data_IF_809237801543
#
_entry.id   IF_809237801543
#
_cell.length_a   1.000
_cell.length_b   1.000
_cell.length_c   1.000
_cell.angle_alpha   90.00
_cell.angle_beta   90.00
_cell.angle_gamma   90.00
#
_symmetry.space_group_name_H-M   'P 1'
#
loop_
_entity.id
_entity.type
_entity.pdbx_description
1 polymer ?
#
# COMPACT_ATOMS: atom_id res chain seq x y z
N UNK A 1 34.27 19.67 14.14
CA UNK A 1 32.71 18.90 13.11
C UNK A 1 31.56 18.82 14.57
N UNK A 2 30.69 18.50 13.85
CA UNK A 2 29.43 18.29 14.75
C UNK A 2 29.80 16.59 15.51
N UNK A 3 29.19 17.13 17.18
CA UNK A 3 29.40 15.85 17.86
C UNK A 3 28.51 15.83 18.81
N UNK A 4 27.24 15.12 18.23
CA UNK A 4 26.01 14.72 18.92
C UNK A 4 25.97 14.41 20.00
N UNK A 5 25.62 14.13 21.25
CA UNK A 5 25.65 14.12 22.16
C UNK A 5 24.06 13.78 22.76
N UNK A 6 23.97 12.31 23.54
CA UNK A 6 22.60 11.88 24.37
C UNK A 6 22.07 12.81 25.28
N UNK A 7 22.96 13.47 25.76
CA UNK A 7 22.21 14.85 26.86
C UNK A 7 21.40 15.43 26.17
N UNK A 8 21.09 15.86 24.96
CA UNK A 8 20.84 16.69 24.06
C UNK A 8 19.45 16.02 24.07
N UNK A 9 18.92 14.63 24.41
CA UNK A 9 17.90 14.09 24.16
C UNK A 9 17.63 12.91 23.22
N UNK A 10 17.23 11.79 23.03
CA UNK A 10 17.03 10.57 22.20
C UNK A 10 16.02 10.19 22.32
N UNK A 11 15.60 9.71 21.01
CA UNK A 11 13.99 8.87 20.73
C UNK A 11 14.20 7.97 21.50
N UNK A 12 13.45 7.38 22.30
CA UNK A 12 13.32 5.87 23.22
C UNK A 12 12.15 5.34 22.17
N UNK A 13 12.12 4.57 21.71
CA UNK A 13 11.15 3.52 20.27
C UNK A 13 11.46 2.54 20.78
N UNK A 14 10.75 1.25 21.04
CA UNK A 14 10.56 -0.19 21.63
C UNK A 14 11.40 -0.64 19.98
N UNK A 15 12.32 -1.73 19.93
CA UNK A 15 13.00 -2.12 18.71
C UNK A 15 12.02 -2.82 18.38
N UNK A 16 10.61 -3.38 18.72
CA UNK A 16 9.75 -4.11 18.25
C UNK A 16 9.22 -3.24 17.11
N UNK A 17 8.91 -1.86 17.57
CA UNK A 17 8.02 -0.95 16.47
C UNK A 17 9.11 -0.18 15.36
N UNK A 18 10.10 -0.40 16.05
CA UNK A 18 11.40 0.06 14.83
C UNK A 18 11.52 -0.85 13.49
N UNK A 19 11.50 -2.19 14.38
CA UNK A 19 11.77 -3.21 12.99
C UNK A 19 10.31 -3.19 11.99
N UNK A 20 9.53 -3.06 12.57
CA UNK A 20 7.66 -3.31 12.32
C UNK A 20 8.24 -2.25 11.02
N UNK A 21 8.46 -0.77 11.14
CA UNK A 21 8.82 0.27 10.52
C UNK A 21 10.12 0.07 9.31
N UNK A 22 11.04 -0.74 9.79
CA UNK A 22 11.88 -1.03 8.80
C UNK A 22 11.17 -2.32 7.97
N UNK A 23 10.91 -3.36 8.28
CA UNK A 23 10.03 -4.41 8.25
C UNK A 23 9.11 -4.19 6.45
N UNK A 24 8.06 -3.52 6.59
CA UNK A 24 7.31 -2.10 6.00
C UNK A 24 7.33 -1.64 4.69
N UNK A 25 6.81 -1.66 3.92
CA UNK A 25 6.61 -1.23 2.53
C UNK A 25 6.82 0.58 2.65
N UNK A 26 6.98 0.94 3.32
CA UNK A 26 7.13 2.50 3.56
C UNK A 26 7.44 3.16 2.51
N UNK A 27 7.09 4.47 1.76
CA UNK A 27 7.67 5.24 0.94
C UNK A 27 8.30 6.24 1.90
N UNK A 28 9.27 7.03 0.85
CA UNK A 28 10.39 7.55 1.70
C UNK A 28 9.57 8.58 2.36
N UNK A 29 8.36 9.50 1.81
CA UNK A 29 7.56 10.29 2.42
C UNK A 29 6.58 9.78 4.00
N UNK A 30 6.47 8.71 3.68
CA UNK A 30 5.68 8.11 4.95
C UNK A 30 6.55 8.05 5.97
N UNK A 31 7.97 7.60 5.78
CA UNK A 31 8.82 7.05 6.60
C UNK A 31 9.56 8.65 7.41
N UNK A 32 9.48 9.58 6.44
CA UNK A 32 9.97 11.27 6.80
C UNK A 32 8.76 11.62 8.10
N UNK A 33 7.69 11.37 7.08
CA UNK A 33 6.63 11.25 8.46
C UNK A 33 6.43 10.69 9.55
N UNK A 34 6.44 9.63 9.47
CA UNK A 34 6.74 8.74 10.53
C UNK A 34 8.08 9.23 11.57
N UNK A 35 9.36 9.53 10.90
CA UNK A 35 9.99 10.28 11.91
C UNK A 35 10.39 11.08 12.79
N UNK A 36 8.91 12.54 11.78
CA UNK A 36 9.01 13.15 12.40
C UNK A 36 8.05 13.08 13.87
N UNK A 37 7.09 12.28 14.17
CA UNK A 37 6.14 12.36 14.63
C UNK A 37 6.74 11.13 15.91
N UNK A 38 7.66 10.76 15.71
CA UNK A 38 8.51 9.86 16.72
C UNK A 38 9.23 11.04 17.11
N UNK A 39 9.80 11.66 16.69
CA UNK A 39 10.72 13.02 17.06
C UNK A 39 9.90 14.38 18.00
N UNK A 40 9.08 14.48 17.88
CA UNK A 40 7.80 15.34 18.21
C UNK A 40 7.08 14.55 19.01
N UNK A 41 6.81 13.14 19.28
CA UNK A 41 6.46 12.37 20.83
C UNK A 41 7.21 11.66 21.03
N UNK A 42 8.08 11.09 21.18
CA UNK A 42 9.32 10.20 22.17
C UNK A 42 9.90 10.73 22.34
N UNK A 43 10.60 11.77 21.30
CA UNK A 43 11.73 12.56 21.20
C UNK A 43 11.73 13.45 22.53
N UNK A 44 10.33 14.24 22.68
CA UNK A 44 9.80 15.14 23.85
C UNK A 44 9.42 14.14 24.77
N UNK A 45 9.37 12.98 25.44
CA UNK A 45 9.12 11.91 26.30
C UNK A 45 7.58 12.11 26.21
N UNK A 46 6.29 11.69 24.87
CA UNK A 46 4.97 11.74 24.98
C UNK A 46 4.89 11.16 24.12
N UNK A 47 3.63 10.13 24.07
CA UNK A 47 2.78 9.46 23.32
C UNK A 47 2.12 10.19 22.08
N UNK A 48 2.03 11.34 22.29
CA UNK A 48 1.33 11.69 20.97
C UNK A 48 2.29 12.97 20.45
N UNK A 49 2.51 13.63 19.09
CA UNK A 49 3.10 14.32 18.60
C UNK A 49 1.89 15.76 18.24
N UNK A 50 1.77 16.93 18.94
CA UNK A 50 1.37 18.14 18.51
C UNK A 50 1.68 18.36 17.78
N UNK A 51 1.24 19.32 16.29
CA UNK A 51 1.66 19.80 14.96
C UNK A 51 0.41 20.44 15.35
N UNK A 52 0.43 22.10 15.03
CA UNK A 52 -0.98 22.82 14.85
C UNK A 52 -1.60 22.51 13.70
N UNK A 53 -0.46 23.00 12.72
CA UNK A 53 -0.91 23.36 11.08
C UNK A 53 -0.01 21.74 10.10
N UNK A 54 -0.87 21.51 9.74
CA UNK A 54 -0.49 19.97 8.82
C UNK A 54 0.82 20.91 7.54
N UNK A 55 1.05 22.33 7.29
CA UNK A 55 2.07 23.07 6.72
C UNK A 55 3.01 22.62 7.70
N UNK A 56 3.35 22.39 8.79
CA UNK A 56 4.35 21.83 9.78
C UNK A 56 5.06 20.85 9.48
N UNK A 57 4.37 19.63 8.82
CA UNK A 57 5.49 18.67 8.25
C UNK A 57 6.25 19.13 6.71
N UNK A 58 5.76 20.41 6.38
CA UNK A 58 7.64 20.87 5.89
C UNK A 58 8.48 21.05 5.91
N UNK A 59 8.62 20.69 7.43
CA UNK A 59 10.02 20.68 7.91
C UNK A 59 10.59 19.47 8.31
N UNK A 60 9.62 18.32 7.64
CA UNK A 60 10.07 16.95 7.48
C UNK A 60 10.31 16.37 5.64
N UNK A 61 10.04 17.83 4.72
CA UNK A 61 9.88 17.91 3.22
C UNK A 61 8.91 17.73 2.69
N UNK A 62 8.05 17.15 3.15
CA UNK A 62 6.35 17.31 3.10
C UNK A 62 5.97 18.22 2.88
N UNK A 63 5.67 18.50 1.71
CA UNK A 63 5.02 19.62 1.05
C UNK A 63 3.00 19.40 1.59
N UNK A 64 2.47 20.61 1.89
CA UNK A 64 1.14 20.61 2.54
C UNK A 64 -0.19 19.89 1.15
N UNK A 65 0.34 19.91 -0.40
CA UNK A 65 -0.38 19.20 -1.31
C UNK A 65 -0.58 17.48 -0.97
N UNK A 66 0.66 17.52 -0.49
CA UNK A 66 0.97 15.79 -0.38
C UNK A 66 0.70 14.90 0.94
N UNK A 67 0.93 15.81 2.12
CA UNK A 67 1.00 15.29 3.70
C UNK A 67 -0.29 14.99 3.94
N UNK A 68 -1.96 15.72 3.09
CA UNK A 68 -2.91 15.54 3.91
C UNK A 68 -2.91 13.78 3.39
N UNK A 69 -3.04 13.38 2.12
CA UNK A 69 -3.34 12.29 1.38
C UNK A 69 -2.11 10.89 2.04
N UNK A 70 -1.09 11.42 2.72
CA UNK A 70 -0.13 10.60 3.71
C UNK A 70 -0.36 10.56 4.69
N UNK A 71 -1.46 11.05 5.64
CA UNK A 71 -1.72 10.90 6.73
C UNK A 71 -3.18 10.18 6.65
N UNK A 72 -3.53 10.73 5.55
CA UNK A 72 -4.89 9.46 5.43
C UNK A 72 -4.46 8.28 5.14
N UNK A 73 -3.91 8.03 4.32
CA UNK A 73 -3.22 7.03 4.47
C UNK A 73 -3.00 5.86 5.48
N UNK A 74 -1.76 6.82 5.94
CA UNK A 74 -1.31 6.09 7.72
C UNK A 74 -2.31 5.71 8.23
N UNK A 75 -2.97 6.66 8.73
CA UNK A 75 -4.52 6.32 9.33
C UNK A 75 -5.41 5.27 9.20
N UNK A 76 -5.74 5.34 7.86
CA UNK A 76 -6.38 3.70 7.24
C UNK A 76 -5.73 2.57 7.64
N UNK A 77 -3.85 2.64 6.84
CA UNK A 77 -3.49 1.79 7.28
C UNK A 77 -3.41 1.22 8.69
N UNK A 78 -3.62 2.26 9.61
CA UNK A 78 -3.65 1.82 11.28
C UNK A 78 -2.48 2.26 11.92
N UNK A 79 -1.20 2.64 11.02
CA UNK A 79 -0.37 3.20 11.62
C UNK A 79 -0.18 3.70 12.42
N UNK A 80 -0.57 5.30 12.68
CA UNK A 80 -1.11 6.55 13.15
C UNK A 80 -2.19 6.64 13.43
N UNK A 81 -2.76 7.22 14.81
CA UNK A 81 -3.81 7.77 15.10
C UNK A 81 -4.00 9.17 14.81
N UNK A 82 -4.65 10.15 14.06
CA UNK A 82 -4.88 11.52 13.91
C UNK A 82 -5.97 11.97 14.77
N UNK A 83 -5.72 13.03 15.50
CA UNK A 83 -6.70 13.48 16.56
C UNK A 83 -6.84 14.75 16.02
N UNK A 84 -7.78 15.20 15.14
CA UNK A 84 -8.11 16.33 14.40
C UNK A 84 -8.59 18.25 15.67
N UNK A 85 -9.42 17.36 16.39
CA UNK A 85 -9.41 18.67 17.60
C UNK A 85 -8.18 18.95 18.34
N UNK A 86 -7.39 18.19 18.59
CA UNK A 86 -6.46 18.26 19.35
C UNK A 86 -5.21 18.60 18.79
N UNK A 87 -4.89 18.39 17.36
CA UNK A 87 -3.62 17.87 16.38
C UNK A 87 -2.98 17.31 16.72
N UNK A 88 -3.31 16.28 17.72
CA UNK A 88 -2.55 15.08 17.81
C UNK A 88 -2.23 14.25 16.89
N UNK A 89 -1.03 13.71 17.24
CA UNK A 89 -0.70 12.17 16.11
C UNK A 89 0.44 11.43 16.81
N UNK A 90 0.19 10.20 16.94
CA UNK A 90 0.23 9.36 17.74
C UNK A 90 0.43 8.09 17.25
N UNK A 91 1.85 7.47 17.09
CA UNK A 91 1.79 5.70 16.35
C UNK A 91 1.40 5.26 17.02
N UNK A 92 0.27 4.18 16.50
CA UNK A 92 -0.47 2.93 16.94
C UNK A 92 0.70 1.92 17.04
N UNK A 93 0.69 1.52 18.80
CA UNK A 93 1.70 0.44 19.30
C UNK A 93 1.43 -1.15 18.39
N UNK A 94 0.16 -1.30 18.38
CA UNK A 94 -0.24 -2.33 17.96
C UNK A 94 -0.11 -2.20 16.63
N UNK A 95 0.85 -3.01 16.23
CA UNK A 95 1.48 -2.98 15.09
C UNK A 95 0.91 -4.16 14.34
N UNK A 96 0.12 -5.23 15.08
CA UNK A 96 -0.47 -6.44 14.43
C UNK A 96 -1.46 -5.84 13.57
N UNK A 97 -2.25 -5.04 13.47
CA UNK A 97 -3.01 -4.13 12.89
C UNK A 97 -3.03 -3.47 11.86
N UNK A 98 -1.81 -3.12 11.67
CA UNK A 98 -1.44 -2.15 10.49
C UNK A 98 -1.19 -3.18 9.27
N UNK A 99 -1.97 -2.31 8.28
CA UNK A 99 -2.08 -2.91 7.04
C UNK A 99 -0.98 -2.10 6.14
N UNK A 100 -0.24 -2.74 5.83
CA UNK A 100 1.12 -2.30 5.21
C UNK A 100 1.98 -3.04 5.17
N UNK A 101 2.03 -4.01 3.76
CA UNK A 101 3.07 -5.16 2.88
C UNK A 101 4.21 -5.05 3.54
N UNK A 102 5.00 -6.12 3.89
CA UNK A 102 6.39 -6.38 4.07
C UNK A 102 7.03 -5.84 2.71
N UNK A 103 8.52 -5.34 3.01
CA UNK A 103 8.84 -5.63 1.68
C UNK A 103 9.89 -6.67 1.17
N UNK A 104 9.70 -6.92 -0.13
CA UNK A 104 9.40 -8.22 -0.82
C UNK A 104 10.85 -8.66 -0.88
N UNK A 105 11.89 -8.48 0.35
CA UNK A 105 12.73 -9.15 0.37
C UNK A 105 12.95 -9.38 1.94
N UNK A 106 12.07 -9.02 3.16
CA UNK A 106 12.06 -9.28 4.13
C UNK A 106 12.44 -10.62 4.77
N UNK A 107 13.22 -10.77 5.53
CA UNK A 107 13.63 -12.10 6.01
C UNK A 107 14.27 -12.17 7.98
N UNK A 108 13.30 -12.57 8.49
CA UNK A 108 13.19 -12.47 9.76
C UNK A 108 14.68 -13.06 10.39
N UNK A 109 14.91 -14.34 9.84
CA UNK A 109 15.70 -15.47 10.71
C UNK A 109 17.24 -14.64 10.15
N UNK A 110 17.33 -14.03 8.84
CA UNK A 110 18.53 -12.99 8.80
C UNK A 110 18.32 -11.96 9.56
N UNK A 111 17.34 -11.12 9.90
CA UNK A 111 17.74 -10.26 10.20
C UNK A 111 17.85 -10.19 11.75
N UNK A 112 17.19 -11.47 12.43
CA UNK A 112 17.77 -11.63 13.43
C UNK A 112 19.08 -12.35 13.89
N UNK A 113 19.87 -13.04 13.01
CA UNK A 113 20.70 -13.54 12.93
C UNK A 113 22.06 -12.31 12.96
N UNK A 114 21.75 -11.10 11.91
CA UNK A 114 22.10 -10.16 12.22
C UNK A 114 22.40 -9.05 13.52
N UNK A 115 21.24 -8.82 13.75
CA UNK A 115 21.17 -8.15 15.35
C UNK A 115 22.03 -9.39 16.44
N UNK A 116 21.97 -10.26 16.56
CA UNK A 116 22.87 -11.89 17.30
C UNK A 116 24.64 -11.42 17.14
N UNK A 117 25.19 -11.32 16.06
CA UNK A 117 26.31 -10.83 15.27
C UNK A 117 26.63 -9.50 15.93
N UNK A 118 26.04 -8.41 15.49
CA UNK A 118 26.17 -7.16 16.25
C UNK A 118 25.83 -6.87 17.61
N UNK A 119 25.33 -8.11 18.33
CA UNK A 119 25.77 -8.09 20.16
C UNK A 119 26.54 -8.45 20.58
N UNK A 120 26.95 -9.74 20.03
CA UNK A 120 28.24 -10.10 20.02
C UNK A 120 29.98 -9.85 19.90
N UNK A 121 29.68 -8.60 18.75
CA UNK A 121 30.85 -7.96 18.87
C UNK A 121 30.88 -6.63 19.42
N UNK A 122 29.69 -6.51 20.02
CA UNK A 122 29.97 -5.29 21.65
C UNK A 122 30.68 -6.40 22.79
N UNK A 123 31.11 -6.85 23.07
CA UNK A 123 31.76 -8.51 24.21
C UNK A 123 33.35 -8.41 23.85
N UNK A 124 33.97 -7.49 24.52
CA UNK A 124 35.62 -7.94 24.13
C UNK A 124 35.91 -9.03 24.31
N UNK A 125 36.38 -9.88 24.43
CA UNK A 125 37.09 -11.29 24.24
C UNK A 125 37.74 -11.16 25.20
N UNK A 126 37.05 -11.48 26.81
CA UNK A 126 37.85 -11.94 27.62
C UNK A 126 38.05 -13.92 27.19
N UNK A 127 39.41 -14.09 26.74
CA UNK A 127 39.75 -15.29 26.05
C UNK A 127 40.07 -15.83 27.63
N UNK A 128 39.40 -16.16 28.63
CA UNK A 128 39.98 -17.49 28.93
C UNK A 128 39.15 -18.71 29.02
N UNK A 129 39.88 -19.66 28.13
CA UNK A 129 40.31 -20.18 27.81
C UNK A 129 40.02 -21.84 28.88
N UNK A 130 38.57 -22.38 28.73
CA UNK A 130 38.76 -23.87 29.93
C UNK A 130 37.86 -24.78 28.63
N UNK A 131 37.94 -25.69 28.22
CA UNK A 131 37.64 -26.75 27.39
C UNK A 131 36.44 -27.63 27.35
N UNK A 132 35.53 -27.95 26.30
CA UNK A 132 34.56 -28.79 25.83
C UNK A 132 34.92 -29.69 26.58
N UNK A 133 33.01 -29.88 27.29
CA UNK A 133 32.09 -31.22 27.06
C UNK A 133 31.04 -30.68 27.46
N UNK A 134 30.13 -31.42 25.95
CA UNK A 134 28.53 -31.87 26.23
C UNK A 134 28.13 -31.77 27.30
N UNK A 135 26.86 -32.07 26.79
CA UNK A 135 25.46 -32.09 27.32
C UNK A 135 24.15 -31.27 26.79
N UNK A 136 23.54 -31.14 25.86
CA UNK A 136 22.37 -32.09 25.88
C UNK A 136 21.10 -31.26 25.02
N UNK A 137 20.19 -31.89 24.59
CA UNK A 137 19.20 -31.21 24.03
C UNK A 137 18.24 -31.28 25.10
N UNK A 138 17.58 -30.35 25.72
CA UNK A 138 16.18 -30.17 25.62
C UNK A 138 15.33 -29.17 25.72
N UNK A 139 13.91 -28.78 24.90
CA UNK A 139 12.65 -28.24 24.79
C UNK A 139 12.39 -28.05 25.73
N UNK A 140 11.65 -27.09 25.81
CA UNK A 140 10.59 -26.49 26.30
C UNK A 140 9.85 -25.38 27.40
N UNK A 141 9.31 -24.51 27.00
CA UNK A 141 8.78 -23.29 27.94
C UNK A 141 8.76 -22.80 29.01
N UNK A 142 8.48 -21.08 28.70
CA UNK A 142 8.38 -20.52 29.47
C UNK A 142 8.81 -19.90 30.70
N UNK A 143 9.45 -19.08 30.75
CA UNK A 143 8.93 -18.13 32.41
C UNK A 143 9.40 -16.70 31.89
N UNK A 144 8.86 -15.83 31.64
CA UNK A 144 9.06 -14.06 31.92
C UNK A 144 10.53 -13.88 33.48
N UNK A 145 11.10 -13.19 32.72
CA UNK A 145 11.55 -12.45 34.03
C UNK A 145 11.88 -11.11 34.39
N UNK A 146 11.17 -10.23 34.72
CA UNK A 146 11.59 -8.91 35.62
C UNK A 146 12.75 -9.35 36.01
N UNK A 147 13.80 -8.83 36.24
CA UNK A 147 14.33 -7.89 36.78
C UNK A 147 15.61 -6.59 37.21
N UNK A 148 14.86 -5.86 37.78
CA UNK A 148 15.18 -4.81 38.12
C UNK A 148 16.76 -5.21 38.90
N UNK A 149 17.75 -4.38 38.35
CA UNK A 149 19.13 -4.15 39.68
C UNK A 149 19.15 -2.43 39.86
N UNK A 150 18.68 -1.96 41.56
CA UNK A 150 18.99 -0.93 42.01
C UNK A 150 20.28 -1.18 42.40
N UNK A 151 21.22 -0.68 41.98
CA UNK A 151 22.19 -0.14 42.79
C UNK A 151 22.41 1.40 43.21
N UNK A 152 22.08 1.09 44.85
CA UNK A 152 21.72 2.17 45.86
C UNK A 152 23.59 3.12 46.09
N UNK A 153 24.48 3.81 45.93
CA UNK A 153 25.08 4.65 46.13
C UNK A 153 24.66 5.03 47.37
N UNK A 154 25.73 5.46 49.29
CA UNK A 154 25.40 5.61 50.19
C UNK A 154 24.83 7.54 50.67
N UNK A 155 24.35 7.71 51.34
CA UNK A 155 24.09 8.96 52.29
C UNK A 155 25.24 9.93 52.71
N UNK A 156 24.90 10.93 52.62
CA UNK A 156 25.22 11.78 53.52
C UNK A 156 24.02 13.33 53.77
N UNK A 157 23.84 12.91 54.81
CA UNK A 157 22.48 14.17 55.31
C UNK A 157 23.27 15.43 55.58
N UNK A 158 22.14 16.35 55.39
CA UNK A 158 22.10 17.83 55.79
C UNK A 158 20.47 18.22 55.49
N UNK A 159 19.37 17.91 56.39
CA UNK A 159 18.62 18.92 57.25
C UNK A 159 17.60 19.72 56.16
N UNK A 160 16.35 19.17 56.44
CA UNK A 160 14.78 20.34 56.22
C UNK A 160 14.53 21.07 57.31
N UNK A 161 13.97 22.22 56.29
CA UNK A 161 12.81 22.87 57.47
C UNK A 161 11.68 22.10 56.55
N UNK A 162 10.53 22.12 57.67
CA UNK A 162 9.31 21.28 56.66
C UNK A 162 8.28 22.92 57.13
N UNK A 163 7.48 22.79 56.05
CA UNK A 163 5.99 23.52 55.95
C UNK A 163 4.63 22.61 55.76
N UNK A 164 3.68 22.55 56.35
CA UNK A 164 2.76 22.37 56.41
C UNK A 164 1.51 22.78 55.97
N UNK A 165 0.53 22.32 55.22
CA UNK A 165 -0.67 23.25 55.07
C UNK A 165 -2.36 23.37 55.43
N UNK A 166 -3.03 24.46 56.12
CA UNK A 166 -3.49 24.80 57.06
C UNK A 166 -4.83 25.37 55.97
N UNK A 167 -5.57 24.13 55.90
CA UNK A 167 -7.48 24.44 55.92
C UNK A 167 -8.29 26.17 56.16
N UNK A 168 -8.84 26.88 55.48
CA UNK A 168 -9.87 28.02 56.54
C UNK A 168 -10.82 27.80 55.54
N UNK A 169 -11.94 28.07 56.08
CA UNK A 169 -13.30 28.11 55.36
C UNK A 169 -14.15 29.66 54.79
N UNK A 170 -14.66 29.38 53.61
CA UNK A 170 -15.88 30.18 53.58
C UNK A 170 -16.72 31.44 53.89
N UNK A 171 -17.21 32.53 53.55
CA UNK A 171 -18.24 32.04 52.46
C UNK A 171 -18.46 33.42 51.46
N UNK A 172 -19.05 33.35 50.77
CA UNK A 172 -20.14 34.64 50.29
C UNK A 172 -20.57 33.90 48.49
N UNK A 173 -21.88 34.04 47.94
CA UNK A 173 -23.05 34.61 48.89
C UNK A 173 -24.10 34.94 47.99
N UNK A 174 -24.56 34.44 46.76
CA UNK A 174 -25.88 34.92 45.88
C UNK A 174 -26.55 34.22 45.10
N UNK A 175 -27.87 34.18 45.61
CA UNK A 175 -28.67 33.49 44.81
C UNK A 175 -29.92 34.17 43.74
N UNK A 176 -30.14 33.28 42.97
CA UNK A 176 -31.42 33.55 42.24
C UNK A 176 -31.08 32.91 40.72
N UNK A 177 -32.63 31.36 41.40
CA UNK A 177 -34.14 31.47 40.16
C UNK A 177 -33.81 31.78 39.20
N UNK A 178 -34.60 31.00 38.17
CA UNK A 178 -35.09 31.32 36.99
C UNK A 178 -35.44 30.57 36.18
N UNK A 179 -36.22 29.25 35.91
CA UNK A 179 -37.18 28.88 34.83
C UNK A 179 -36.66 28.10 33.79
N UNK A 180 -37.62 27.16 34.21
CA UNK A 180 -37.75 25.75 32.93
C UNK A 180 -38.12 26.45 31.30
N UNK A 181 -37.85 25.51 30.57
CA UNK A 181 -38.80 25.39 29.42
C UNK A 181 -38.13 24.19 28.87
N UNK A 182 -38.97 22.83 28.17
CA UNK A 182 -38.75 21.96 27.42
C UNK A 182 -37.96 21.71 25.92
N UNK A 183 -38.11 21.29 25.22
CA UNK A 183 -38.41 20.62 23.94
C UNK A 183 -37.66 20.36 23.27
N UNK A 184 -37.81 18.86 22.69
CA UNK A 184 -37.58 17.59 21.06
C UNK A 184 -36.01 17.48 20.85
N UNK A 185 -35.71 16.29 21.03
CA UNK A 185 -36.40 15.10 19.81
C UNK A 185 -35.79 13.43 20.29
N UNK A 186 -36.39 12.58 20.65
CA UNK A 186 -36.25 11.03 20.45
C UNK A 186 -35.31 11.00 19.29
N UNK A 187 -34.67 10.60 18.98
CA UNK A 187 -35.00 8.74 17.89
C UNK A 187 -33.70 7.90 17.70
N UNK A 188 -33.59 7.23 18.92
CA UNK A 188 -33.00 5.75 18.55
C UNK A 188 -33.44 5.04 18.04
N UNK A 189 -32.95 4.58 16.78
CA UNK A 189 -32.76 3.58 16.13
C UNK A 189 -32.22 3.96 14.71
N UNK A 190 -31.29 3.12 14.21
CA UNK A 190 -31.49 2.76 13.09
C UNK A 190 -29.71 1.66 12.96
N UNK A 191 -30.19 0.64 13.77
CA UNK A 191 -29.86 -0.85 13.20
C UNK A 191 -28.74 -1.15 12.34
N UNK A 192 -27.62 -1.60 13.24
CA UNK A 192 -27.26 -2.87 13.25
C UNK A 192 -28.49 -4.17 13.11
N UNK A 193 -28.35 -4.95 12.08
CA UNK A 193 -29.21 -6.03 12.04
C UNK A 193 -28.93 -6.80 10.54
N UNK A 194 -28.01 -7.85 10.62
CA UNK A 194 -27.94 -8.91 9.63
C UNK A 194 -28.92 -9.18 9.30
N UNK A 195 -29.30 -9.47 8.03
CA UNK A 195 -30.27 -10.49 7.54
C UNK A 195 -30.51 -10.34 5.78
N UNK A 196 -29.96 -10.90 5.03
CA UNK A 196 -30.57 -11.40 4.30
C UNK A 196 -31.28 -10.36 2.96
N UNK A 197 -30.39 -9.97 2.37
CA UNK A 197 -31.01 -9.36 1.05
C UNK A 197 -30.90 -9.35 -0.07
N UNK A 198 -32.08 -10.06 -0.98
CA UNK A 198 -31.46 -10.22 -2.54
C UNK A 198 -30.47 -9.24 -2.75
N UNK A 199 -29.88 -9.42 -4.31
CA UNK A 199 -28.69 -8.20 -4.47
C UNK A 199 -29.28 -7.25 -5.36
N UNK A 200 -29.44 -6.30 -4.56
CA UNK A 200 -29.84 -4.89 -5.00
C UNK A 200 -28.68 -5.01 -6.05
N UNK A 201 -28.59 -4.44 -7.25
CA UNK A 201 -27.90 -4.50 -8.33
C UNK A 201 -26.96 -3.29 -7.88
N UNK A 202 -25.71 -3.90 -7.64
CA UNK A 202 -24.33 -3.38 -7.16
C UNK A 202 -23.89 -2.12 -8.34
N UNK A 203 -23.55 -1.27 -8.34
CA UNK A 203 -22.94 -0.15 -8.99
C UNK A 203 -21.69 -1.24 -10.18
N UNK A 204 -22.13 -1.40 -11.55
CA UNK A 204 -21.26 -2.07 -12.60
C UNK A 204 -20.07 -1.76 -12.13
N UNK A 205 -19.58 -0.28 -12.11
CA UNK A 205 -18.08 0.11 -11.33
C UNK A 205 -17.52 -1.11 -10.12
N UNK A 206 -18.36 -0.93 -9.02
CA UNK A 206 -17.79 -1.50 -7.95
C UNK A 206 -17.68 -3.37 -8.04
N UNK A 207 -18.85 -3.49 -8.81
CA UNK A 207 -18.87 -5.12 -9.53
C UNK A 207 -17.18 -5.75 -10.27
N UNK A 208 -17.01 -4.78 -11.06
CA UNK A 208 -15.53 -4.89 -11.27
C UNK A 208 -14.33 -4.26 -10.62
N UNK A 209 -14.49 -3.49 -9.86
CA UNK A 209 -13.24 -2.94 -9.21
C UNK A 209 -13.13 -4.02 -8.08
N UNK A 210 -13.80 -4.58 -6.88
CA UNK A 210 -13.93 -5.74 -6.34
C UNK A 210 -13.14 -6.93 -7.19
N UNK A 211 -13.74 -7.55 -7.98
CA UNK A 211 -13.62 -8.71 -8.64
C UNK A 211 -12.32 -8.56 -8.95
N UNK A 212 -11.59 -7.31 -9.75
CA UNK A 212 -10.05 -6.82 -10.12
C UNK A 212 -9.03 -7.21 -8.52
N UNK A 213 -9.76 -6.61 -7.95
CA UNK A 213 -9.03 -6.23 -6.82
C UNK A 213 -8.60 -8.16 -5.87
N UNK A 214 -9.51 -8.62 -5.99
CA UNK A 214 -9.86 -10.30 -5.84
C UNK A 214 -8.80 -10.92 -6.23
N UNK A 215 -8.84 -10.85 -7.73
CA UNK A 215 -8.34 -11.54 -8.75
C UNK A 215 -6.65 -11.15 -8.39
N UNK A 216 -6.18 -9.77 -8.10
CA UNK A 216 -4.62 -9.23 -7.86
C UNK A 216 -4.70 -9.29 -6.67
N UNK A 217 -5.36 -9.89 -5.01
CA UNK A 217 -4.80 -9.82 -4.23
C UNK A 217 -4.39 -8.17 -3.55
N UNK A 218 -5.00 -7.26 -4.55
CA UNK A 218 -4.95 -5.60 -4.17
C UNK A 218 -5.93 -5.21 -3.57
N UNK A 219 -5.84 -4.31 -2.54
CA UNK A 219 -7.04 -3.78 -1.76
C UNK A 219 -7.78 -2.35 -3.08
N UNK A 220 -8.68 -2.39 -2.67
CA UNK A 220 -9.67 -1.59 -3.90
C UNK A 220 -8.50 0.13 -3.87
N UNK A 221 -8.15 0.61 -2.67
CA UNK A 221 -7.50 1.83 -2.80
C UNK A 221 -5.81 1.59 -3.28
N UNK A 222 -5.92 0.62 -3.59
CA UNK A 222 -4.14 0.48 -4.47
C UNK A 222 -4.37 0.41 -5.75
N UNK A 223 -5.55 1.11 -6.37
CA UNK A 223 -6.03 0.99 -7.58
C UNK A 223 -5.23 2.00 -7.85
N UNK A 224 -4.92 1.84 -9.33
CA UNK A 224 -4.25 3.34 -9.95
C UNK A 224 -5.37 4.75 -10.59
N UNK A 225 -5.36 5.83 -10.26
CA UNK A 225 -6.04 6.85 -11.13
C UNK A 225 -6.68 6.01 -12.40
N UNK A 226 -5.62 5.45 -13.57
CA UNK A 226 -5.74 4.98 -14.80
C UNK A 226 -6.45 3.79 -14.61
N UNK A 227 -6.08 3.00 -13.81
CA UNK A 227 -7.11 1.23 -14.31
C UNK A 227 -8.24 1.82 -13.34
N UNK A 228 -9.24 3.25 -12.78
CA UNK A 228 -10.13 3.18 -12.25
C UNK A 228 -10.35 4.33 -13.55
N UNK A 229 -9.70 5.00 -14.35
CA UNK A 229 -10.56 5.38 -15.54
C UNK A 229 -10.87 4.70 -16.31
N UNK A 230 -9.84 3.59 -16.80
CA UNK A 230 -10.05 2.32 -17.88
C UNK A 230 -11.32 1.37 -17.25
N UNK A 231 -11.73 0.95 -16.17
CA UNK A 231 -12.51 0.37 -15.72
C UNK A 231 -14.01 1.33 -15.97
N UNK A 232 -14.06 2.73 -15.32
CA UNK A 232 -15.36 3.33 -15.88
C UNK A 232 -15.39 4.20 -17.42
N UNK A 233 -14.42 3.86 -18.16
CA UNK A 233 -14.58 3.66 -19.50
C UNK A 233 -15.29 2.26 -20.36
N UNK A 234 -15.05 1.10 -19.70
CA UNK A 234 -15.38 -0.26 -19.94
C UNK A 234 -16.84 0.00 -19.33
N UNK A 235 -17.29 0.95 -18.63
CA UNK A 235 -18.51 0.38 -17.69
C UNK A 235 -19.38 1.75 -18.58
N UNK A 236 -18.66 2.86 -19.14
CA UNK A 236 -19.70 3.73 -20.08
C UNK A 236 -19.62 2.94 -21.40
N UNK A 237 -18.98 2.63 -22.21
CA UNK A 237 -19.08 1.10 -22.97
C UNK A 237 -20.22 0.55 -23.22
N UNK A 238 -21.12 0.43 -21.93
CA UNK A 238 -22.06 -0.26 -21.63
C UNK A 238 -22.18 -1.82 -21.59
N UNK A 239 -20.62 -2.05 -21.30
CA UNK A 239 -20.58 -4.12 -21.42
C UNK A 239 -20.69 -4.39 -19.72
N UNK A 240 -21.75 -5.47 -20.13
CA UNK A 240 -22.41 -5.70 -18.61
C UNK A 240 -21.31 -6.54 -17.89
N UNK A 241 -20.67 -5.89 -16.69
CA UNK A 241 -19.77 -6.61 -15.48
C UNK A 241 -19.77 -7.27 -15.50
N UNK A 242 -20.98 -8.40 -15.38
CA UNK A 242 -20.44 -9.88 -15.67
C UNK A 242 -19.82 -10.12 -16.81
N UNK A 243 -19.73 -9.96 -18.34
CA UNK A 243 -19.07 -9.95 -19.03
C UNK A 243 -17.94 -9.68 -18.76
N UNK A 244 -17.06 -8.26 -18.20
CA UNK A 244 -16.36 -8.16 -18.09
C UNK A 244 -15.45 -8.58 -17.09
N UNK A 245 -15.42 -9.28 -15.66
CA UNK A 245 -15.19 -9.89 -14.92
C UNK A 245 -14.69 -11.49 -15.79
N UNK A 246 -15.74 -11.86 -16.08
CA UNK A 246 -15.57 -13.24 -16.70
C UNK A 246 -14.08 -13.68 -17.72
N UNK A 247 -14.46 -11.76 -18.62
CA UNK A 247 -13.26 -11.90 -19.50
C UNK A 247 -11.82 -12.06 -19.38
N UNK A 248 -11.62 -11.12 -17.76
CA UNK A 248 -10.82 -10.83 -17.30
C UNK A 248 -10.02 -12.19 -16.56
N UNK A 249 -10.80 -12.75 -15.38
CA UNK A 249 -10.99 -14.42 -15.40
C UNK A 249 -10.19 -14.91 -15.93
N UNK A 250 -10.37 -15.04 -17.49
CA UNK A 250 -10.11 -15.74 -18.53
C UNK A 250 -8.80 -15.79 -19.01
N UNK A 251 -8.44 -14.21 -19.02
CA UNK A 251 -7.61 -13.76 -19.38
C UNK A 251 -6.49 -13.69 -18.48
N UNK A 252 -6.46 -13.66 -17.17
CA UNK A 252 -5.52 -14.51 -16.27
C UNK A 252 -5.60 -15.86 -15.89
N UNK A 253 -6.30 -16.47 -16.44
CA UNK A 253 -6.50 -18.09 -16.06
C UNK A 253 -5.22 -18.48 -17.47
N UNK A 254 -5.47 -17.74 -18.40
CA UNK A 254 -4.65 -17.86 -19.45
C UNK A 254 -3.41 -17.72 -19.31
N UNK A 255 -3.13 -16.51 -18.64
CA UNK A 255 -1.72 -15.95 -18.53
C UNK A 255 -1.01 -16.52 -17.56
N UNK A 256 -1.58 -17.24 -16.58
CA UNK A 256 -1.32 -18.08 -15.31
C UNK A 256 -1.26 -19.97 -16.27
N UNK A 257 -1.23 -20.44 -16.92
CA UNK A 257 -1.77 -21.75 -17.98
C UNK A 257 0.08 -21.43 -18.63
N UNK A 258 0.05 -20.24 -19.83
CA UNK A 258 1.05 -19.83 -20.53
C UNK A 258 2.25 -19.97 -19.57
N UNK A 259 2.12 -19.02 -18.22
CA UNK A 259 3.54 -19.10 -17.80
C UNK A 259 3.85 -20.93 -17.31
N UNK A 260 3.33 -21.40 -16.90
CA UNK A 260 3.02 -23.04 -16.60
C UNK A 260 3.78 -23.96 -17.40
N UNK A 261 3.44 -23.75 -18.98
CA UNK A 261 3.37 -24.32 -19.90
C UNK A 261 4.60 -23.79 -20.29
N UNK A 262 5.49 -23.18 -20.20
CA UNK A 262 6.76 -22.52 -20.69
C UNK A 262 7.91 -22.36 -19.82
N UNK A 263 7.46 -22.78 -18.58
CA UNK A 263 8.25 -23.06 -17.22
C UNK A 263 8.59 -21.69 -16.99
N UNK A 264 8.25 -20.63 -17.03
CA UNK A 264 8.56 -19.34 -16.52
C UNK A 264 7.75 -19.10 -15.43
N UNK A 265 8.42 -18.12 -14.52
CA UNK A 265 8.05 -17.78 -12.97
C UNK A 265 6.90 -16.65 -13.75
N UNK A 266 5.78 -17.27 -13.19
CA UNK A 266 4.75 -16.66 -13.15
C UNK A 266 4.47 -14.73 -12.55
N UNK A 267 4.30 -13.71 -13.97
CA UNK A 267 4.47 -12.76 -13.40
C UNK A 267 2.77 -12.16 -13.34
N UNK A 268 2.19 -11.73 -11.91
CA UNK A 268 0.90 -11.16 -12.39
C UNK A 268 0.95 -9.92 -12.79
N UNK A 269 -0.25 -9.45 -13.72
CA UNK A 269 -0.39 -8.31 -14.53
C UNK A 269 -0.33 -7.42 -13.36
N UNK A 270 0.36 -6.19 -13.53
CA UNK A 270 0.04 -4.84 -12.74
C UNK A 270 -0.46 -3.98 -12.94
N UNK A 271 -1.85 -3.98 -13.85
CA UNK A 271 -2.40 -2.58 -14.34
C UNK A 271 -3.83 -3.12 -14.65
N UNK A 272 -4.50 -2.56 -15.01
CA UNK A 272 -5.56 -2.87 -15.60
C UNK A 272 -5.78 -2.82 -17.16
N UNK A 273 -5.19 -1.97 -17.35
CA UNK A 273 -4.97 -1.74 -19.12
C UNK A 273 -4.26 -3.17 -20.05
N UNK A 274 -4.01 -4.21 -19.02
CA UNK A 274 -3.86 -5.40 -19.31
C UNK A 274 -4.89 -6.33 -19.90
N UNK A 275 -6.16 -6.05 -19.57
CA UNK A 275 -7.44 -6.46 -19.88
C UNK A 275 -8.83 -5.60 -20.63
N UNK A 276 -8.20 -4.31 -20.68
CA UNK A 276 -8.56 -3.72 -21.34
C UNK A 276 -8.94 -4.38 -23.13
N UNK A 277 -8.17 -4.56 -24.05
CA UNK A 277 -7.92 -5.05 -25.34
C UNK A 277 -8.94 -6.63 -25.38
N UNK A 278 -8.48 -7.57 -24.61
CA UNK A 278 -8.97 -8.44 -24.33
C UNK A 278 -10.62 -8.34 -24.12
N UNK A 279 -11.25 -7.58 -23.27
CA UNK A 279 -12.18 -7.00 -22.77
C UNK A 279 -12.96 -6.63 -24.03
N UNK A 280 -12.57 -5.60 -24.56
CA UNK A 280 -13.06 -4.79 -25.97
C UNK A 280 -13.35 -6.01 -27.03
N UNK A 281 -12.20 -7.19 -27.22
CA UNK A 281 -12.09 -7.66 -28.23
C UNK A 281 -13.03 -9.11 -28.35
N UNK A 282 -13.27 -9.49 -27.08
CA UNK A 282 -13.95 -10.33 -26.81
C UNK A 282 -15.53 -9.77 -26.67
N UNK A 283 -16.08 -8.63 -26.42
CA UNK A 283 -17.41 -7.87 -26.53
C UNK A 283 -17.93 -7.82 -27.97
N UNK A 284 -16.89 -7.20 -28.83
CA UNK A 284 -16.66 -7.05 -30.11
C UNK A 284 -17.55 -8.44 -31.22
N UNK A 285 -16.84 -9.39 -30.50
CA UNK A 285 -16.64 -11.12 -31.00
C UNK A 285 -18.17 -11.29 -30.71
N UNK A 286 -18.58 -10.85 -29.58
CA UNK A 286 -20.18 -11.32 -28.75
C UNK A 286 -21.08 -10.64 -29.92
N UNK A 287 -21.17 -9.15 -29.99
CA UNK A 287 -21.96 -8.47 -30.46
C UNK A 287 -22.25 -8.85 -31.76
N UNK A 288 -20.71 -9.78 -32.48
CA UNK A 288 -20.95 -9.87 -34.05
C UNK A 288 -21.62 -11.26 -34.26
N UNK A 289 -21.75 -12.00 -33.04
CA UNK A 289 -22.60 -13.06 -33.11
C UNK A 289 -23.90 -13.27 -32.81
N UNK A 290 -24.60 -11.75 -31.84
CA UNK A 290 -25.86 -11.21 -31.37
C UNK A 290 -26.37 -11.15 -32.98
N UNK A 291 -25.94 -10.09 -33.85
CA UNK A 291 -26.62 -9.87 -34.75
C UNK A 291 -26.96 -10.95 -36.08
N UNK A 292 -28.41 -11.26 -36.05
CA UNK A 292 -28.84 -11.94 -37.28
C UNK A 292 -28.32 -11.44 -38.65
N UNK A 293 -27.73 -12.44 -39.41
CA UNK A 293 -27.25 -12.72 -40.49
C UNK A 293 -28.56 -11.51 -41.55
N UNK A 294 -28.70 -10.69 -42.67
CA UNK A 294 -29.81 -10.45 -42.87
C UNK A 294 -29.91 -11.39 -43.87
N UNK A 295 -31.76 -11.86 -43.22
CA UNK A 295 -32.74 -13.38 -44.34
C UNK A 295 -32.33 -12.44 -45.45
N UNK A 296 -31.63 -13.61 -46.67
CA UNK A 296 -31.59 -13.10 -48.28
C UNK A 296 -33.53 -13.34 -48.86
N UNK A 297 -33.55 -12.02 -49.33
CA UNK A 297 -34.81 -12.25 -50.25
C UNK A 297 -34.42 -12.33 -51.44
N UNK A 298 -34.53 -13.42 -52.20
CA UNK A 298 -34.95 -13.38 -53.52
C UNK A 298 -36.08 -12.78 -54.21
N UNK A 299 -36.25 -12.20 -55.00
CA UNK A 299 -36.27 -12.11 -56.66
C UNK A 299 -35.76 -10.74 -56.63
N UNK A 300 -34.87 -10.57 -58.50
CA UNK A 300 -35.22 -10.77 -59.65
C UNK A 300 -34.78 -11.14 -60.42
N UNK A 301 -34.91 -12.59 -61.29
CA UNK A 301 -34.66 -12.66 -62.56
C UNK A 301 -34.70 -12.03 -63.83
N UNK A 302 -34.06 -10.97 -64.40
CA UNK A 302 -34.13 -10.40 -65.98
C UNK A 302 -32.81 -10.63 -66.76
N UNK A 303 -33.09 -11.75 -66.94
CA UNK A 303 -32.52 -12.58 -68.68
C UNK A 303 -32.84 -11.40 -69.84
N UNK A 304 -31.97 -10.67 -70.42
CA UNK A 304 -32.21 -10.37 -71.62
C UNK A 304 -30.76 -9.86 -71.84
N UNK A 305 -29.63 -10.82 -72.75
CA UNK A 305 -30.11 -11.36 -74.38
C UNK A 305 -29.14 -10.20 -74.83
N UNK A 306 -27.87 -10.85 -75.89
CA UNK A 306 -27.86 -9.68 -77.18
C UNK A 306 -26.61 -8.50 -76.52
N UNK A 307 -25.83 -8.48 -77.89
CA UNK A 307 -25.05 -8.67 -78.57
C UNK A 307 -23.88 -8.20 -78.72
N UNK A 308 -22.87 -8.79 -79.36
CA UNK A 308 -21.66 -8.36 -80.01
C UNK A 308 -20.60 -6.95 -79.72
N UNK A 309 -19.51 -6.99 -80.11
CA UNK A 309 -18.16 -6.38 -80.01
C UNK A 309 -18.04 -5.13 -79.84
N UNK A 310 -16.45 -4.63 -79.94
CA UNK A 310 -15.69 -5.08 -80.68
C UNK A 310 -14.42 -3.95 -79.62
N UNK A 311 -12.97 -4.73 -80.27
CA UNK A 311 -11.52 -4.08 -80.58
C UNK A 311 -11.03 -3.72 -79.40
N UNK A 312 -9.99 -4.01 -78.90
CA UNK A 312 -8.44 -3.47 -79.47
C UNK A 312 -8.10 -2.72 -78.59
N UNK A 313 -7.22 -2.49 -77.50
CA UNK A 313 -5.77 -3.15 -78.03
C UNK A 313 -4.71 -2.94 -76.82
N UNK A 314 -3.78 -3.63 -76.27
CA UNK A 314 -2.35 -3.65 -76.00
C UNK A 314 -2.46 -2.54 -75.12
N UNK A 315 -1.34 -3.28 -73.64
CA UNK A 315 -0.23 -3.45 -73.55
C UNK A 315 0.34 -3.91 -72.34
N UNK A 316 1.22 -5.20 -72.33
CA UNK A 316 2.52 -5.37 -72.05
C UNK A 316 2.33 -5.09 -70.31
N UNK A 317 2.55 -6.32 -69.45
CA UNK A 317 3.74 -6.00 -68.93
C UNK A 317 5.27 -5.94 -69.00
N UNK A 318 6.08 -5.74 -67.91
CA UNK A 318 6.03 -6.52 -66.44
C UNK A 318 7.07 -6.08 -65.29
N UNK A 319 6.85 -6.48 -64.62
CA UNK A 319 7.76 -6.27 -63.09
C UNK A 319 9.30 -6.34 -63.80
N UNK A 320 10.79 -5.63 -62.60
CA UNK A 320 10.57 -6.70 -61.40
C UNK A 320 11.85 -6.08 -60.28
N UNK A 321 11.76 -6.71 -59.46
CA UNK A 321 13.30 -7.01 -59.04
C UNK A 321 13.42 -6.36 -57.67
N UNK A 322 13.57 -6.80 -56.79
CA UNK A 322 14.87 -6.44 -55.43
C UNK A 322 15.75 -5.04 -55.16
N UNK A 323 16.02 -5.21 -54.28
CA UNK A 323 17.10 -4.57 -53.32
C UNK A 323 17.46 -4.43 -51.70
N UNK A 324 17.98 -5.06 -50.84
CA UNK A 324 18.67 -4.91 -49.74
C UNK A 324 19.24 -3.84 -49.61
N UNK A 325 19.81 -2.75 -48.63
CA UNK A 325 20.54 -2.67 -48.22
C UNK A 325 20.81 -2.72 -46.66
N UNK A 326 21.72 -2.24 -46.17
CA UNK A 326 22.23 -2.08 -44.39
C UNK A 326 22.65 -1.02 -44.44
N UNK A 327 22.69 -0.96 -42.83
CA UNK A 327 23.38 0.38 -42.09
C UNK A 327 24.18 0.21 -41.51
N UNK A 328 25.71 0.44 -41.83
CA UNK A 328 27.11 0.25 -40.98
C UNK A 328 26.92 1.19 -39.89
N UNK A 329 27.44 1.17 -38.82
CA UNK A 329 27.81 2.06 -37.35
C UNK A 329 29.18 1.54 -36.76
N UNK A 330 30.43 2.18 -37.31
CA UNK A 330 32.02 1.76 -36.85
C UNK A 330 32.06 1.91 -35.72
N UNK A 331 32.97 1.37 -35.00
CA UNK A 331 33.37 1.12 -33.33
C UNK A 331 34.94 1.73 -33.64
N UNK A 332 35.66 2.06 -32.79
CA UNK A 332 36.86 2.68 -32.48
C UNK A 332 37.34 2.27 -31.59
N UNK A 333 38.45 1.14 -31.84
CA UNK A 333 39.69 0.62 -30.86
C UNK A 333 40.57 1.78 -30.42
N UNK A 334 40.64 1.21 -28.83
CA UNK A 334 42.05 1.86 -28.48
C UNK A 334 42.83 0.68 -27.95
N UNK A 335 43.86 0.63 -27.66
CA UNK A 335 44.62 -0.24 -26.93
C UNK A 335 44.72 -0.76 -25.63
N UNK A 336 45.01 -2.40 -25.83
CA UNK A 336 45.77 -2.74 -24.65
C UNK A 336 47.15 -3.19 -24.73
N UNK A 337 48.65 -2.74 -24.26
CA UNK A 337 49.68 -2.84 -24.69
C UNK A 337 49.65 -3.52 -22.98
N UNK A 338 50.61 -5.30 -23.04
CA UNK A 338 51.26 -5.59 -22.27
C UNK A 338 52.54 -5.92 -22.46
N UNK A 339 53.33 -5.31 -21.63
CA UNK A 339 54.87 -6.12 -21.53
C UNK A 339 55.08 -5.97 -19.89
#
# INVERSE_FOLDING_TARGET
>A
MANPQVENGFVSVANELWDEIIRRNFTKRQKDILYFVLRLSYGCRNKSAFVPKLKDFELCGVGKTHITNELKYLVECRVIAWDKAECAFAINKDYEKWQVSPVAGWNREEFNNLIHQNLAKKLPKQEHEIPEKVTEIVTSENNGYRNSNQQVTETVTEELPKQEPLSGLNPCGSKAEGVSKDSIKDSIKNNITTTDIEPAESDPLIQIQDAYCDLHEKLPFNLSQKDLSLMREVVELEIPAQFVIKTMQDTFALKKRRATENVVPFKKPSSFTYYENPILDAWRNHQDKIKPFPKGGQSNVQVNAGDASTRRTDSQNPAPESNKTGWIRTSRNADLQVR
#
